data_IF_296887470801
#
_entry.id   IF_296887470801
#
_cell.length_a   1.000
_cell.length_b   1.000
_cell.length_c   1.000
_cell.angle_alpha   90.00
_cell.angle_beta   90.00
_cell.angle_gamma   90.00
#
_symmetry.space_group_name_H-M   'P 1'
#
loop_
_entity.id
_entity.type
_entity.pdbx_description
1 polymer ?
#
# COMPACT_ATOMS: atom_id res chain seq x y z
N UNK A 1 59.83 18.82 -46.50
CA UNK A 1 58.61 18.26 -46.80
C UNK A 1 57.83 17.39 -45.64
N UNK A 2 57.18 17.61 -44.70
CA UNK A 2 57.30 17.27 -43.52
C UNK A 2 56.02 16.61 -43.29
N UNK A 3 55.76 15.11 -43.12
CA UNK A 3 54.49 14.67 -42.81
C UNK A 3 53.77 14.51 -41.25
N UNK A 4 52.75 15.22 -40.91
CA UNK A 4 52.64 15.45 -39.60
C UNK A 4 51.44 14.30 -39.66
N UNK A 5 51.77 13.03 -38.81
CA UNK A 5 50.95 11.68 -38.60
C UNK A 5 50.05 12.26 -37.16
N UNK A 6 49.30 12.97 -36.92
CA UNK A 6 48.46 12.81 -36.06
C UNK A 6 47.54 11.75 -35.21
N UNK A 7 48.04 10.78 -34.65
CA UNK A 7 47.35 9.77 -34.25
C UNK A 7 46.46 9.98 -33.10
N UNK A 8 44.84 9.26 -33.62
CA UNK A 8 43.93 9.25 -32.87
C UNK A 8 44.02 8.40 -31.66
N UNK A 9 44.48 9.38 -30.29
CA UNK A 9 44.25 8.39 -29.29
C UNK A 9 42.72 8.93 -28.48
N UNK A 10 41.91 8.46 -28.24
CA UNK A 10 41.09 8.70 -27.10
C UNK A 10 39.61 8.16 -27.27
N UNK A 11 39.50 7.23 -27.62
CA UNK A 11 37.79 6.49 -27.02
C UNK A 11 37.69 5.34 -26.83
N UNK A 12 38.54 4.96 -25.74
CA UNK A 12 38.49 3.80 -25.08
C UNK A 12 37.91 4.23 -23.39
N UNK A 13 38.06 5.35 -22.85
CA UNK A 13 37.67 5.84 -21.79
C UNK A 13 36.41 6.11 -21.48
N UNK A 14 35.66 6.27 -21.92
CA UNK A 14 34.27 6.36 -21.97
C UNK A 14 33.52 4.57 -21.82
N UNK A 15 33.64 3.77 -22.01
CA UNK A 15 33.56 2.39 -22.08
C UNK A 15 34.04 2.14 -20.64
N UNK A 16 35.07 1.96 -19.87
CA UNK A 16 35.49 2.22 -18.87
C UNK A 16 34.47 2.49 -17.63
N UNK A 17 34.04 3.97 -17.67
CA UNK A 17 33.35 4.58 -16.59
C UNK A 17 31.53 3.67 -16.88
N UNK A 18 31.54 3.08 -17.71
CA UNK A 18 29.89 2.28 -17.57
C UNK A 18 29.80 0.94 -17.45
N UNK A 19 31.13 0.06 -17.10
CA UNK A 19 31.29 -0.92 -16.90
C UNK A 19 31.30 -0.76 -15.17
N UNK A 20 31.39 0.36 -14.44
CA UNK A 20 31.80 0.12 -13.14
C UNK A 20 30.42 0.71 -12.82
N UNK A 21 29.31 1.56 -13.39
CA UNK A 21 28.28 1.52 -12.50
C UNK A 21 27.34 0.31 -12.15
N UNK A 22 27.38 -0.59 -13.19
CA UNK A 22 26.57 -2.21 -13.57
C UNK A 22 27.00 -2.96 -12.41
N UNK A 23 28.14 -2.68 -12.00
CA UNK A 23 28.90 -4.02 -10.71
C UNK A 23 28.35 -3.10 -9.62
N UNK A 24 27.58 -1.99 -9.26
CA UNK A 24 27.22 -1.60 -8.23
C UNK A 24 25.48 -1.89 -7.53
N UNK A 25 25.05 -2.53 -8.68
CA UNK A 25 23.60 -2.67 -8.45
C UNK A 25 23.01 -4.04 -7.74
N UNK A 26 24.36 -4.71 -7.35
CA UNK A 26 24.58 -5.94 -6.17
C UNK A 26 24.79 -5.77 -5.24
N UNK A 27 24.70 -4.51 -4.17
CA UNK A 27 24.68 -4.35 -3.27
C UNK A 27 23.73 -4.73 -2.80
N UNK A 28 23.20 -5.87 -2.26
CA UNK A 28 22.23 -6.38 -0.89
C UNK A 28 22.68 -5.57 -0.13
N UNK A 29 21.63 -4.78 0.02
CA UNK A 29 21.50 -4.46 1.09
C UNK A 29 21.22 -5.61 2.25
N UNK A 30 22.15 -5.38 3.25
CA UNK A 30 21.60 -6.12 4.50
C UNK A 30 21.03 -5.71 5.45
N UNK A 31 19.63 -5.93 5.24
CA UNK A 31 19.16 -4.87 5.84
C UNK A 31 18.71 -5.68 7.24
N UNK A 32 19.27 -5.07 8.03
CA UNK A 32 19.08 -5.32 9.48
C UNK A 32 17.90 -5.63 9.96
N UNK A 33 17.54 -7.58 10.07
CA UNK A 33 16.22 -8.38 10.67
C UNK A 33 15.23 -7.07 11.29
N UNK A 34 14.24 -6.51 11.00
CA UNK A 34 13.23 -5.41 11.11
C UNK A 34 12.49 -6.04 12.21
N UNK A 35 12.62 -5.80 13.59
CA UNK A 35 12.05 -6.26 14.65
C UNK A 35 10.54 -6.03 14.82
N UNK A 36 9.92 -6.73 15.16
CA UNK A 36 8.18 -6.91 15.41
C UNK A 36 7.97 -5.89 16.31
N UNK A 37 7.06 -4.72 16.41
CA UNK A 37 6.51 -3.75 16.86
C UNK A 37 4.99 -4.26 17.50
N UNK A 38 4.95 -4.87 18.51
CA UNK A 38 4.46 -5.34 19.58
C UNK A 38 3.69 -4.57 20.48
N UNK A 39 2.88 -4.07 21.07
CA UNK A 39 2.36 -3.48 22.14
C UNK A 39 2.26 -4.54 23.32
N UNK A 40 2.08 -3.61 24.77
CA UNK A 40 2.31 -4.43 25.86
C UNK A 40 0.60 -5.69 26.07
N UNK A 41 -0.04 -5.20 25.28
CA UNK A 41 -1.44 -6.49 25.02
C UNK A 41 -0.98 -7.17 24.05
N UNK A 42 0.67 -7.41 23.25
CA UNK A 42 0.11 -8.11 22.60
C UNK A 42 -0.44 -7.99 21.16
N UNK A 43 -0.57 -7.24 21.25
CA UNK A 43 -1.52 -6.39 19.83
C UNK A 43 0.00 -5.54 18.76
N UNK A 44 -0.16 -5.95 17.61
CA UNK A 44 0.43 -4.62 16.28
C UNK A 44 -0.93 -3.81 16.11
N UNK A 45 0.11 -2.43 16.03
CA UNK A 45 -0.94 -1.28 16.00
C UNK A 45 -0.34 -0.91 14.55
N UNK A 46 -1.35 -0.38 13.63
CA UNK A 46 -1.18 0.36 11.99
C UNK A 46 -2.50 1.02 12.26
N UNK A 47 -2.09 2.37 11.06
CA UNK A 47 -2.84 3.04 10.63
C UNK A 47 -3.52 2.72 8.98
N UNK A 48 -4.89 2.74 8.95
CA UNK A 48 -5.07 2.98 6.79
C UNK A 48 -5.50 4.13 6.82
N UNK A 49 -5.86 4.06 5.32
CA UNK A 49 -6.07 5.39 4.44
C UNK A 49 -6.91 4.93 3.48
N UNK A 50 -7.80 5.46 3.08
CA UNK A 50 -8.31 5.43 1.19
C UNK A 50 -9.48 6.32 1.39
N UNK A 51 -9.04 7.28 0.23
CA UNK A 51 -10.00 8.61 0.24
C UNK A 51 -10.03 9.33 1.14
N UNK A 52 -11.12 9.56 1.96
CA UNK A 52 -11.39 10.20 3.31
C UNK A 52 -11.69 9.74 4.23
N UNK A 53 -11.54 8.02 4.19
CA UNK A 53 -11.44 7.25 4.84
C UNK A 53 -10.00 7.39 6.09
N UNK A 54 -10.10 6.93 7.18
CA UNK A 54 -9.28 6.60 8.16
C UNK A 54 -9.47 5.33 8.94
N UNK A 55 -8.53 4.17 8.95
CA UNK A 55 -8.67 3.34 9.84
C UNK A 55 -7.42 3.46 11.16
N UNK A 56 -7.79 3.08 12.44
CA UNK A 56 -7.04 2.58 13.30
C UNK A 56 -7.07 0.89 13.35
N UNK A 57 -5.95 0.44 13.12
CA UNK A 57 -6.40 -1.55 13.42
C UNK A 57 -5.28 -1.55 14.54
N UNK A 58 -5.91 -2.61 14.94
CA UNK A 58 -5.05 -3.30 15.91
C UNK A 58 -5.13 -4.82 15.55
N UNK A 59 -4.10 -5.31 15.51
CA UNK A 59 -4.17 -6.77 15.33
C UNK A 59 -3.37 -7.85 16.32
N UNK A 60 -3.72 -8.66 16.98
CA UNK A 60 -3.27 -9.65 18.10
C UNK A 60 -3.56 -10.97 17.42
N UNK A 61 -2.74 -11.82 17.94
CA UNK A 61 -3.32 -13.69 17.68
C UNK A 61 -4.57 -13.85 17.77
N UNK A 62 -5.46 -14.54 17.27
CA UNK A 62 -6.59 -14.90 17.74
C UNK A 62 -7.15 -16.31 16.78
N UNK A 63 -8.45 -15.85 16.70
CA UNK A 63 -9.27 -17.04 15.77
C UNK A 63 -10.06 -16.74 14.35
N UNK A 64 -9.02 -15.21 14.23
CA UNK A 64 -9.74 -14.83 12.93
C UNK A 64 -11.03 -13.92 13.25
N UNK A 65 -11.68 -13.45 14.37
CA UNK A 65 -12.44 -12.05 14.34
C UNK A 65 -12.26 -10.78 14.19
N UNK A 66 -12.94 -10.40 13.21
CA UNK A 66 -12.78 -8.94 12.72
C UNK A 66 -13.79 -7.92 13.53
N UNK A 67 -13.75 -7.10 14.25
CA UNK A 67 -14.52 -6.19 15.12
C UNK A 67 -14.10 -4.38 14.74
N UNK A 68 -15.33 -4.30 13.79
CA UNK A 68 -15.32 -2.60 13.68
C UNK A 68 -16.00 -1.88 13.96
N UNK A 69 -15.43 -0.72 14.93
CA UNK A 69 -16.29 0.65 15.59
C UNK A 69 -17.54 -0.73 16.57
N UNK A 70 -16.68 -1.23 17.48
CA UNK A 70 -17.54 -2.05 18.45
C UNK A 70 -18.51 -3.31 17.52
N UNK A 71 -18.50 -3.56 16.66
CA UNK A 71 -19.78 -4.28 15.63
C UNK A 71 -18.96 -5.14 14.84
N UNK A 72 -19.82 -6.21 14.63
CA UNK A 72 -18.72 -7.59 13.91
C UNK A 72 -18.80 -7.31 12.73
N UNK A 73 -17.94 -7.43 12.06
CA UNK A 73 -17.43 -7.38 10.51
C UNK A 73 -18.91 -7.40 9.60
N UNK A 74 -19.43 -8.83 9.75
CA UNK A 74 -20.90 -8.96 9.15
C UNK A 74 -22.13 -7.55 9.12
N UNK A 75 -22.38 -7.42 10.40
CA UNK A 75 -23.15 -6.29 10.90
C UNK A 75 -22.66 -4.81 10.47
N UNK A 76 -21.75 -4.56 9.88
CA UNK A 76 -21.56 -3.02 9.83
C UNK A 76 -21.03 -3.37 8.58
N UNK A 77 -20.01 -4.02 7.14
CA UNK A 77 -20.29 -4.13 6.04
C UNK A 77 -21.29 -4.88 5.98
N UNK A 78 -22.33 -5.20 5.39
CA UNK A 78 -23.82 -5.94 5.09
C UNK A 78 -22.94 -6.25 3.12
N UNK A 79 -22.53 -5.84 2.61
CA UNK A 79 -21.79 -5.75 1.20
C UNK A 79 -20.63 -7.10 1.47
N UNK A 80 -20.91 -8.64 0.87
CA UNK A 80 -19.78 -9.34 1.13
C UNK A 80 -18.44 -9.33 0.21
N UNK A 81 -18.81 -8.36 -0.82
CA UNK A 81 -17.79 -7.60 -1.52
C UNK A 81 -16.51 -7.23 -1.03
N UNK A 82 -16.83 -6.37 0.38
CA UNK A 82 -16.30 -5.30 1.33
C UNK A 82 -15.74 -6.47 2.34
N UNK A 83 -16.52 -7.64 3.05
CA UNK A 83 -16.01 -8.11 3.71
C UNK A 83 -14.72 -9.37 3.04
N UNK A 84 -15.13 -10.22 1.90
CA UNK A 84 -14.00 -10.21 1.17
C UNK A 84 -12.59 -9.64 0.82
N UNK A 85 -12.78 -8.32 0.72
CA UNK A 85 -11.69 -7.67 0.63
C UNK A 85 -11.12 -7.19 1.91
N UNK A 86 -11.44 -7.29 3.06
CA UNK A 86 -10.76 -7.56 4.33
C UNK A 86 -9.74 -8.55 4.43
N UNK A 87 -10.73 -10.16 4.17
CA UNK A 87 -10.05 -11.06 3.98
C UNK A 87 -8.61 -11.45 3.23
N UNK A 88 -8.55 -10.28 2.04
CA UNK A 88 -7.16 -10.79 1.31
C UNK A 88 -6.13 -10.40 1.64
N UNK A 89 -5.36 -9.98 2.69
CA UNK A 89 -4.15 -9.46 3.30
C UNK A 89 -3.77 -11.35 4.17
N UNK A 90 -4.78 -11.50 4.90
CA UNK A 90 -4.91 -12.53 5.53
C UNK A 90 -4.70 -14.04 4.55
N UNK A 91 -5.23 -13.86 3.05
CA UNK A 91 -5.31 -15.26 2.77
C UNK A 91 -4.61 -15.19 1.17
N UNK A 92 -3.67 -13.90 1.35
CA UNK A 92 -2.23 -13.87 0.57
C UNK A 92 -1.23 -13.72 1.57
N UNK A 93 -1.33 -13.56 2.48
CA UNK A 93 -0.13 -13.87 3.72
C UNK A 93 -0.53 -15.53 4.11
N UNK A 94 -1.26 -16.56 3.97
CA UNK A 94 -1.35 -17.62 4.12
C UNK A 94 -1.29 -18.02 5.46
N UNK A 95 -2.39 -16.68 6.06
CA UNK A 95 -2.54 -16.63 7.60
C UNK A 95 -3.89 -16.44 8.06
N UNK A 96 -4.93 -16.78 6.95
CA UNK A 96 -6.33 -16.92 7.65
C UNK A 96 -6.48 -17.87 8.62
N UNK A 97 -7.60 -16.88 9.40
CA UNK A 97 -7.88 -17.19 11.05
C UNK A 97 -7.05 -17.25 12.00
N UNK A 98 -5.77 -16.88 11.73
CA UNK A 98 -4.83 -16.81 12.95
C UNK A 98 -4.60 -15.61 13.65
N UNK A 99 -5.83 -14.52 13.11
CA UNK A 99 -5.81 -12.66 13.43
C UNK A 99 -6.49 -12.67 13.81
N UNK A 100 -7.15 -11.61 15.50
CA UNK A 100 -8.46 -10.76 15.75
C UNK A 100 -7.70 -9.72 15.12
N UNK A 101 -8.67 -8.89 14.81
CA UNK A 101 -9.14 -7.56 14.23
C UNK A 101 -9.52 -6.51 14.76
N UNK A 102 -9.21 -5.72 15.76
CA UNK A 102 -10.19 -4.83 16.20
C UNK A 102 -9.39 -3.44 15.26
N UNK A 103 -10.70 -2.79 14.89
CA UNK A 103 -10.88 -1.39 14.36
C UNK A 103 -11.45 -0.64 14.28
N UNK A 104 -10.82 0.58 14.20
CA UNK A 104 -11.62 1.94 14.37
C UNK A 104 -11.57 3.12 13.19
N UNK A 105 -12.97 3.08 12.53
CA UNK A 105 -13.05 3.84 11.20
C UNK A 105 -13.74 5.32 11.63
N UNK A 106 -13.20 6.11 10.94
CA UNK A 106 -13.94 7.28 10.65
C UNK A 106 -13.92 7.45 9.12
N UNK A 107 -14.51 9.02 8.46
CA UNK A 107 -14.69 9.41 7.46
C UNK A 107 -15.36 8.79 5.97
N UNK A 108 -15.89 9.23 5.31
CA UNK A 108 -15.84 8.48 3.80
C UNK A 108 -16.70 7.48 3.84
N UNK A 109 -17.25 6.48 3.10
CA UNK A 109 -18.07 5.55 2.92
C UNK A 109 -17.73 4.76 3.09
N UNK A 110 -18.69 3.63 3.42
CA UNK A 110 -18.14 1.92 3.59
C UNK A 110 -17.21 1.38 2.77
N UNK A 111 -17.06 1.54 1.37
CA UNK A 111 -16.26 1.57 0.51
C UNK A 111 -14.60 2.05 0.99
N UNK A 112 -14.75 3.39 0.90
CA UNK A 112 -13.57 3.87 1.61
C UNK A 112 -12.90 3.44 2.95
N UNK A 113 -13.75 3.13 3.89
CA UNK A 113 -13.41 2.29 5.08
C UNK A 113 -13.43 0.87 5.05
N UNK A 114 -13.93 0.62 4.24
CA UNK A 114 -13.36 -1.23 4.26
C UNK A 114 -11.67 -1.19 3.20
N UNK A 115 -11.33 -0.25 2.06
CA UNK A 115 -10.46 -0.26 2.19
C UNK A 115 -8.99 0.50 2.76
N UNK A 116 -9.80 1.89 3.69
CA UNK A 116 -8.74 1.37 4.21
C UNK A 116 -8.52 0.82 6.09
N UNK A 117 -8.98 0.20 6.07
CA UNK A 117 -9.05 -1.08 7.03
C UNK A 117 -8.36 -2.35 6.18
N UNK A 118 -8.26 -2.43 5.20
CA UNK A 118 -7.51 -3.46 4.38
C UNK A 118 -5.88 -2.97 4.59
N UNK A 119 -5.70 -1.87 4.29
CA UNK A 119 -4.37 -1.09 4.47
C UNK A 119 -4.00 -1.02 5.44
N UNK A 120 -4.92 -0.86 6.89
CA UNK A 120 -4.24 -0.51 8.01
C UNK A 120 -4.01 -2.22 8.74
N UNK A 121 -4.40 -3.42 8.52
CA UNK A 121 -4.83 -4.55 7.87
C UNK A 121 -3.16 -5.25 7.79
N UNK A 122 -2.93 -4.87 6.49
CA UNK A 122 -1.85 -5.62 5.78
C UNK A 122 -0.17 -5.05 6.34
N UNK A 123 -0.76 -3.24 7.13
CA UNK A 123 0.69 -2.66 7.72
C UNK A 123 0.85 -2.87 9.07
N UNK A 124 -0.58 -3.16 9.87
CA UNK A 124 -0.28 -3.92 11.01
C UNK A 124 0.29 -5.74 10.90
N UNK A 125 0.28 -6.36 10.23
CA UNK A 125 0.56 -7.61 10.13
C UNK A 125 2.24 -7.95 9.68
N UNK A 126 2.94 -6.65 8.68
CA UNK A 126 3.93 -6.39 8.59
C UNK A 126 5.01 -6.17 10.13
N UNK A 127 3.95 -5.19 10.96
CA UNK A 127 4.53 -5.23 12.32
C UNK A 127 4.87 -5.85 13.56
N UNK A 128 3.97 -7.10 13.25
CA UNK A 128 3.74 -8.28 13.99
C UNK A 128 4.52 -9.38 13.10
N UNK A 129 5.00 -9.64 12.05
CA UNK A 129 5.50 -10.65 11.73
C UNK A 129 6.35 -9.78 10.21
N UNK A 130 7.69 -9.05 10.53
CA UNK A 130 8.45 -8.56 9.16
C UNK A 130 8.74 -9.14 7.99
N UNK A 131 8.61 -10.46 8.10
CA UNK A 131 8.81 -12.03 6.95
C UNK A 131 7.45 -11.84 6.04
N UNK A 132 6.65 -11.24 6.39
CA UNK A 132 5.27 -11.42 5.30
C UNK A 132 5.49 -9.56 4.61
N UNK A 133 6.49 -9.03 4.62
CA UNK A 133 6.76 -7.69 3.78
C UNK A 133 6.56 -7.90 2.37
N UNK A 134 7.56 -8.70 1.66
CA UNK A 134 7.61 -9.41 0.22
C UNK A 134 6.20 -10.06 -0.21
N UNK A 135 5.90 -10.63 0.36
CA UNK A 135 4.38 -11.36 0.19
C UNK A 135 2.91 -10.00 -0.32
N UNK A 136 3.14 -9.16 0.98
CA UNK A 136 1.98 -8.26 0.94
C UNK A 136 2.69 -7.00 0.17
N UNK A 137 3.73 -6.66 -0.18
CA UNK A 137 4.36 -5.89 -0.95
C UNK A 137 3.74 -6.46 -2.60
N UNK A 138 4.06 -7.39 -2.71
CA UNK A 138 3.59 -7.84 -4.01
C UNK A 138 2.80 -8.06 -4.27
N UNK A 139 1.51 -8.38 -3.46
CA UNK A 139 -0.10 -8.26 -3.75
C UNK A 139 -0.45 -6.77 -3.87
N UNK A 140 0.49 -5.67 -3.49
CA UNK A 140 -0.41 -4.07 -4.15
C UNK A 140 -0.72 -3.65 -2.41
N UNK A 141 -1.22 -4.46 -1.10
CA UNK A 141 -1.72 -3.98 -0.12
C UNK A 141 -1.08 -3.09 0.79
N UNK A 142 0.30 -2.82 0.77
CA UNK A 142 0.97 -1.89 1.34
C UNK A 142 0.87 -0.36 0.86
N UNK A 143 0.78 -0.49 -0.34
CA UNK A 143 0.93 0.82 -1.38
C UNK A 143 -0.47 1.72 -1.33
N UNK A 144 -0.76 2.98 -0.66
CA UNK A 144 -1.76 4.05 -0.35
C UNK A 144 -2.98 3.82 -1.44
N UNK A 145 -3.70 3.62 -2.25
CA UNK A 145 -4.48 4.07 -3.38
C UNK A 145 -4.79 5.53 -3.20
N UNK A 146 -4.03 6.83 -3.70
CA UNK A 146 -4.14 7.59 -4.37
C UNK A 146 -5.23 8.53 -4.56
N UNK A 147 -6.11 7.55 -5.45
CA UNK A 147 -7.36 8.00 -6.24
C UNK A 147 -8.23 9.00 -5.41
N UNK A 148 -8.85 9.86 -5.62
CA UNK A 148 -9.77 10.61 -4.84
C UNK A 148 -10.54 11.56 -5.59
N UNK A 149 -11.78 11.86 -4.61
CA UNK A 149 -12.87 12.64 -5.81
C UNK A 149 -12.53 13.81 -6.54
N UNK A 150 -12.34 13.92 -7.67
CA UNK A 150 -12.38 15.40 -8.43
C UNK A 150 -13.00 16.09 -8.17
N UNK A 151 -12.49 17.58 -7.38
CA UNK A 151 -13.08 18.86 -7.55
C UNK A 151 -13.81 19.43 -8.72
N UNK A 152 -15.47 19.72 -8.54
CA UNK A 152 -15.99 20.50 -8.91
C UNK A 152 -15.29 21.46 -9.73
N UNK A 153 -15.58 22.10 -11.23
CA UNK A 153 -15.01 22.95 -11.58
C UNK A 153 -16.00 23.95 -11.93
N UNK A 154 -15.72 24.91 -12.15
CA UNK A 154 -16.50 25.98 -12.28
C UNK A 154 -17.38 25.70 -13.75
N UNK A 155 -18.72 26.44 -14.20
CA UNK A 155 -19.00 26.28 -15.58
C UNK A 155 -19.33 24.78 -16.19
N UNK A 156 -19.41 23.69 -15.11
CA UNK A 156 -19.29 22.51 -15.28
C UNK A 156 -20.54 22.06 -14.20
N UNK A 157 -21.34 21.05 -14.38
CA UNK A 157 -22.21 20.39 -13.54
C UNK A 157 -21.28 19.67 -12.67
N UNK A 158 -20.69 18.41 -12.55
CA UNK A 158 -19.49 18.13 -11.92
C UNK A 158 -17.98 18.11 -12.36
N UNK A 159 -17.15 17.56 -11.85
CA UNK A 159 -15.86 17.63 -12.35
C UNK A 159 -15.49 17.69 -14.00
N UNK A 160 -16.25 16.95 -14.47
CA UNK A 160 -15.99 16.60 -15.92
C UNK A 160 -17.41 16.68 -16.49
N UNK A 161 -18.29 17.00 -16.07
CA UNK A 161 -19.87 16.95 -16.65
C UNK A 161 -20.19 18.47 -17.29
N UNK A 162 -20.03 18.47 -18.42
CA UNK A 162 -20.56 19.33 -18.78
C UNK A 162 -22.26 19.81 -18.92
N UNK A 163 -22.55 20.88 -19.10
CA UNK A 163 -24.23 21.19 -19.38
C UNK A 163 -24.75 21.05 -20.26
N UNK A 164 -25.52 20.43 -20.58
CA UNK A 164 -26.26 20.27 -22.17
C UNK A 164 -26.45 21.66 -22.42
N UNK A 165 -26.23 22.02 -23.94
CA UNK A 165 -26.16 22.95 -24.79
C UNK A 165 -27.56 22.59 -25.56
N UNK A 166 -27.91 23.92 -25.16
CA UNK A 166 -29.59 23.73 -25.57
C UNK A 166 -29.91 24.83 -26.73
N UNK A 167 -30.23 24.42 -28.53
CA UNK A 167 -30.40 25.51 -29.44
C UNK A 167 -31.32 25.91 -28.81
N UNK A 168 -32.01 27.56 -28.49
CA UNK A 168 -32.94 28.18 -28.69
C UNK A 168 -32.45 29.22 -29.11
#
# INVERSE_FOLDING_TARGET
MSNETETVENTNDGMAALGAIADNAGAEVDAAPVEPKIDSLGRSYATGRRKDSSARVWVKRGTGQITVNGKNVADYFTRPVLQMLLNQPFETAGRAGEFDVIATVKGGGLSGQAGAVRHGISHAMIRFEPGLRPVLKAGGFLTRDSRVVERKKYGKAKARRSFQFSKR
#
